data_IF_610383407777
#
_entry.id   IF_610383407777
#
_cell.length_a   1.000
_cell.length_b   1.000
_cell.length_c   1.000
_cell.angle_alpha   90.00
_cell.angle_beta   90.00
_cell.angle_gamma   90.00
#
_symmetry.space_group_name_H-M   'P 1'
#
loop_
_entity.id
_entity.type
_entity.pdbx_description
1 polymer ?
#
# COMPACT_ATOMS: atom_id res chain seq x y z
N UNK A 1 17.39 -31.64 53.11
CA UNK A 1 16.52 -32.04 52.15
C UNK A 1 15.62 -30.05 52.09
N UNK A 2 17.09 -29.26 51.43
CA UNK A 2 16.62 -28.82 50.33
C UNK A 2 16.22 -29.61 49.19
N UNK A 3 15.63 -28.70 47.85
CA UNK A 3 14.78 -28.64 47.17
C UNK A 3 13.43 -28.39 46.95
N UNK A 4 12.26 -27.20 46.94
CA UNK A 4 12.40 -27.16 45.51
C UNK A 4 11.86 -25.14 45.74
N UNK A 5 12.51 -24.04 45.53
CA UNK A 5 11.79 -23.16 45.49
C UNK A 5 12.20 -22.03 43.94
N UNK A 6 12.57 -23.44 43.49
CA UNK A 6 13.25 -22.58 42.09
C UNK A 6 12.59 -23.37 40.90
N UNK A 7 11.30 -23.50 40.93
CA UNK A 7 10.08 -23.88 39.43
C UNK A 7 9.05 -23.57 39.42
N UNK A 8 9.28 -22.24 40.09
CA UNK A 8 7.81 -21.45 39.48
C UNK A 8 8.01 -20.29 39.02
N UNK A 9 8.76 -19.44 38.78
CA UNK A 9 9.89 -18.63 37.75
C UNK A 9 10.02 -18.50 36.28
N UNK A 10 10.00 -20.04 35.98
CA UNK A 10 10.01 -20.19 34.60
C UNK A 10 8.65 -20.04 33.53
N UNK A 11 7.89 -19.93 34.43
CA UNK A 11 6.14 -20.44 33.73
C UNK A 11 5.78 -18.62 33.16
N UNK A 12 6.83 -17.62 33.44
CA UNK A 12 6.67 -16.43 32.98
C UNK A 12 7.02 -15.52 31.70
N UNK A 13 7.99 -16.57 31.17
CA UNK A 13 8.76 -16.09 30.04
C UNK A 13 8.47 -17.10 28.48
N UNK A 14 7.23 -17.69 28.61
CA UNK A 14 6.54 -18.19 27.41
C UNK A 14 5.48 -17.72 26.88
N UNK A 15 5.01 -15.99 27.05
CA UNK A 15 4.05 -15.49 26.23
C UNK A 15 5.36 -14.55 25.40
N UNK A 16 5.82 -14.85 24.73
CA UNK A 16 6.67 -13.98 23.24
C UNK A 16 5.30 -13.90 22.91
N UNK A 17 4.98 -12.41 23.03
CA UNK A 17 4.37 -11.56 22.21
C UNK A 17 4.62 -11.72 20.63
N UNK A 18 4.56 -12.76 19.79
CA UNK A 18 4.73 -12.14 18.81
C UNK A 18 3.68 -11.69 17.89
N UNK A 19 3.82 -10.55 17.99
CA UNK A 19 2.83 -9.36 16.98
C UNK A 19 3.48 -8.81 16.33
N UNK A 20 3.80 -10.01 15.33
CA UNK A 20 4.21 -9.65 14.11
C UNK A 20 3.21 -10.03 13.00
N UNK A 21 2.34 -9.24 12.99
CA UNK A 21 1.60 -8.75 11.89
C UNK A 21 1.32 -7.24 11.39
N UNK A 22 2.55 -6.59 11.09
CA UNK A 22 2.74 -5.14 11.04
C UNK A 22 2.40 -5.46 9.02
N UNK A 23 1.73 -4.33 8.90
CA UNK A 23 1.45 -4.14 7.72
C UNK A 23 2.38 -3.31 6.80
N UNK A 24 3.77 -3.80 7.30
CA UNK A 24 5.05 -3.50 6.55
C UNK A 24 5.69 -4.90 6.85
N UNK A 25 6.72 -5.13 5.46
CA UNK A 25 7.25 -5.83 5.31
C UNK A 25 8.73 -4.92 5.03
N UNK A 26 10.23 -6.10 5.64
CA UNK A 26 11.17 -5.80 5.52
C UNK A 26 11.69 -5.02 3.84
N UNK A 27 12.23 -4.26 3.50
CA UNK A 27 12.89 -3.74 2.23
C UNK A 27 13.47 -4.94 1.83
N UNK A 28 13.18 -5.59 0.41
CA UNK A 28 13.68 -6.04 0.00
C UNK A 28 14.24 -5.73 -1.64
N UNK A 29 15.36 -6.60 -2.03
CA UNK A 29 16.06 -5.87 -3.92
C UNK A 29 14.63 -5.77 -4.66
N UNK A 30 15.10 -4.40 -5.24
CA UNK A 30 13.93 -3.74 -6.39
C UNK A 30 13.27 -4.67 -7.40
N UNK A 31 14.01 -5.93 -7.87
CA UNK A 31 13.96 -6.61 -8.38
C UNK A 31 12.97 -7.38 -8.36
N UNK A 32 12.57 -7.67 -6.98
CA UNK A 32 12.06 -9.42 -6.12
C UNK A 32 10.54 -8.03 -5.89
N UNK A 33 10.41 -7.11 -5.85
CA UNK A 33 9.14 -6.39 -5.47
C UNK A 33 8.23 -6.65 -6.67
N UNK A 34 7.17 -6.68 -6.03
CA UNK A 34 5.66 -6.72 -6.14
C UNK A 34 4.57 -6.23 -5.66
N UNK A 35 3.48 -5.90 -6.32
CA UNK A 35 2.62 -5.13 -6.06
C UNK A 35 1.69 -5.65 -6.51
N UNK A 36 0.16 -6.16 -5.20
CA UNK A 36 -1.00 -6.81 -5.90
C UNK A 36 -2.18 -6.08 -5.37
N UNK A 37 -2.96 -5.20 -6.72
CA UNK A 37 -3.96 -4.05 -6.52
C UNK A 37 -5.24 -5.24 -7.02
N UNK A 38 -6.16 -5.61 -6.66
CA UNK A 38 -7.30 -6.09 -6.94
C UNK A 38 -7.12 -6.78 -8.10
N UNK A 39 -6.30 -8.04 -7.45
CA UNK A 39 -5.58 -9.19 -8.39
C UNK A 39 -4.85 -9.24 -9.26
N UNK A 40 -4.90 -8.20 -9.88
CA UNK A 40 -3.47 -7.79 -10.44
C UNK A 40 -1.89 -7.67 -9.74
N UNK A 41 -1.50 -8.01 -10.68
CA UNK A 41 0.01 -8.34 -10.05
C UNK A 41 1.04 -7.27 -10.70
N UNK A 42 1.46 -6.46 -10.45
CA UNK A 42 2.33 -5.63 -10.75
C UNK A 42 3.97 -5.87 -10.62
N UNK A 43 5.13 -6.30 -11.35
CA UNK A 43 6.39 -6.43 -11.33
C UNK A 43 7.50 -5.12 -11.54
N UNK A 44 8.28 -5.44 -10.46
CA UNK A 44 9.53 -4.43 -11.11
C UNK A 44 9.59 -4.15 -12.35
N UNK A 45 9.82 -4.57 -12.97
CA UNK A 45 9.98 -4.11 -14.81
C UNK A 45 8.48 -3.10 -15.28
N UNK A 46 8.01 -3.60 -14.97
CA UNK A 46 6.55 -2.80 -15.08
C UNK A 46 6.58 -1.16 -14.90
N UNK A 47 7.31 -0.61 -13.73
CA UNK A 47 6.99 0.55 -12.53
C UNK A 47 8.01 1.29 -13.05
N UNK A 48 9.56 1.25 -13.44
CA UNK A 48 10.91 2.04 -13.10
C UNK A 48 10.88 2.67 -14.41
N UNK A 49 10.23 2.54 -15.53
CA UNK A 49 10.44 2.80 -17.02
C UNK A 49 9.29 4.40 -17.25
N UNK A 50 8.29 3.85 -15.94
CA UNK A 50 6.88 5.01 -16.88
C UNK A 50 6.36 5.45 -15.63
N UNK A 51 7.00 6.30 -15.46
CA UNK A 51 6.42 7.42 -13.93
C UNK A 51 6.68 8.92 -14.66
N UNK A 52 5.19 9.06 -14.61
CA UNK A 52 4.62 10.71 -14.56
C UNK A 52 4.37 11.26 -12.83
N UNK A 53 5.61 11.92 -12.61
CA UNK A 53 5.20 12.88 -11.12
C UNK A 53 4.23 13.07 -11.06
N UNK A 54 3.42 12.83 -9.98
CA UNK A 54 1.63 13.37 -9.56
C UNK A 54 1.95 13.89 -8.92
N UNK A 55 3.24 13.97 -7.36
CA UNK A 55 3.09 14.24 -6.45
C UNK A 55 4.37 14.33 -5.74
N UNK A 56 5.23 15.17 -5.18
CA UNK A 56 6.50 15.23 -4.54
C UNK A 56 6.29 15.56 -3.44
N UNK A 57 7.60 15.41 -2.45
CA UNK A 57 7.51 15.59 -0.86
C UNK A 57 7.03 17.16 -0.51
N UNK A 58 6.88 18.27 -1.67
CA UNK A 58 6.14 19.49 -1.39
C UNK A 58 5.13 19.84 -1.61
N UNK A 59 4.30 18.37 -2.38
CA UNK A 59 3.19 18.55 -2.36
C UNK A 59 2.35 18.07 -1.30
N UNK A 60 2.89 17.66 -0.44
CA UNK A 60 2.32 16.17 0.53
C UNK A 60 1.24 17.06 1.83
N UNK A 61 1.60 18.66 1.96
CA UNK A 61 0.92 19.37 2.56
C UNK A 61 -0.49 19.52 2.13
N UNK A 62 -0.70 19.90 0.96
CA UNK A 62 -2.50 20.01 0.57
C UNK A 62 -2.80 19.38 1.08
N UNK A 63 -4.18 19.98 1.77
CA UNK A 63 -5.62 18.74 1.96
C UNK A 63 -6.16 17.98 0.70
N UNK A 64 -6.51 17.31 0.77
CA UNK A 64 -6.89 15.94 -0.01
C UNK A 64 -5.45 15.70 -1.40
N UNK A 65 -4.46 15.36 -0.89
CA UNK A 65 -3.02 15.19 -1.48
C UNK A 65 -2.87 13.31 -0.98
N UNK A 66 -2.45 12.74 -2.53
CA UNK A 66 -2.10 11.59 -2.08
C UNK A 66 -1.46 11.12 -1.31
N UNK A 67 -0.43 12.13 -0.50
CA UNK A 67 0.01 11.54 0.91
C UNK A 67 -1.04 11.52 2.06
N UNK A 68 -1.57 12.31 2.16
CA UNK A 68 -2.95 12.38 3.21
C UNK A 68 -3.64 10.74 3.09
N UNK A 69 -4.07 10.80 1.91
CA UNK A 69 -4.84 9.82 1.37
C UNK A 69 -4.11 8.61 1.86
N UNK A 70 -3.06 7.91 1.45
CA UNK A 70 -1.90 6.90 1.76
C UNK A 70 -1.63 6.67 3.19
N UNK A 71 -1.74 8.05 3.73
CA UNK A 71 -1.70 7.75 5.45
C UNK A 71 -2.84 7.89 6.25
N UNK A 72 -3.53 7.84 5.74
CA UNK A 72 -5.10 7.57 6.28
C UNK A 72 -5.57 5.66 5.73
N UNK A 73 -5.47 5.54 4.52
CA UNK A 73 -5.26 4.20 4.62
C UNK A 73 -4.48 3.14 5.13
N UNK A 74 -3.00 3.85 5.33
CA UNK A 74 -2.09 3.18 6.22
C UNK A 74 -2.66 2.59 7.33
N UNK A 75 -3.12 3.78 8.54
CA UNK A 75 -3.54 3.90 9.42
C UNK A 75 -4.53 2.60 9.85
N UNK A 76 -5.92 3.08 8.83
CA UNK A 76 -7.08 1.93 8.58
C UNK A 76 -6.60 0.60 8.82
N UNK A 77 -6.07 -0.15 7.69
CA UNK A 77 -5.28 -1.20 7.75
C UNK A 77 -4.24 -1.69 9.13
N UNK A 78 -3.45 -0.42 9.67
CA UNK A 78 -2.81 -1.02 10.55
C UNK A 78 -3.46 -1.22 11.70
N UNK A 79 -4.69 -0.72 12.14
CA UNK A 79 -5.55 -0.75 13.09
C UNK A 79 -6.37 -1.95 12.75
N UNK A 80 -6.99 -2.12 11.50
CA UNK A 80 -8.17 -3.02 11.53
C UNK A 80 -7.30 -4.53 11.45
N UNK A 81 -5.89 -4.95 12.44
CA UNK A 81 -5.09 -6.36 12.00
C UNK A 81 -5.05 -7.45 11.09
N UNK A 82 -5.30 -6.52 9.71
CA UNK A 82 -5.11 -7.50 8.74
C UNK A 82 -4.01 -8.13 8.51
N UNK A 83 -4.48 -9.67 9.11
CA UNK A 83 -3.95 -11.06 9.17
C UNK A 83 -2.81 -10.73 8.54
N UNK A 84 -1.99 -10.27 9.27
CA UNK A 84 -0.53 -10.44 8.51
C UNK A 84 -0.06 -10.05 7.06
N UNK A 85 -1.38 -9.36 6.50
CA UNK A 85 -0.87 -8.98 5.05
C UNK A 85 0.31 -7.33 5.08
N UNK A 86 1.21 -7.39 4.34
CA UNK A 86 2.11 -6.09 4.50
C UNK A 86 1.35 -5.17 3.00
N UNK A 87 1.27 -4.05 3.38
CA UNK A 87 1.15 -2.96 2.35
C UNK A 87 1.97 -2.12 1.85
N UNK A 88 3.38 -2.09 2.62
CA UNK A 88 4.45 -1.21 2.75
C UNK A 88 6.03 -2.24 2.47
N UNK A 89 6.68 -1.93 2.13
CA UNK A 89 8.06 -1.82 2.57
C UNK A 89 7.99 -1.03 3.24
N UNK A 90 8.63 -0.78 4.45
CA UNK A 90 9.41 -0.24 5.00
C UNK A 90 10.74 -0.34 5.27
N UNK A 91 11.37 0.71 6.05
CA UNK A 91 12.87 1.28 6.78
C UNK A 91 12.63 2.58 7.08
N UNK A 92 13.97 2.82 7.90
CA UNK A 92 14.16 4.03 8.21
C UNK A 92 13.86 5.10 7.54
N UNK A 93 13.77 5.31 6.04
CA UNK A 93 14.35 6.59 5.34
C UNK A 93 12.76 6.47 4.72
N UNK A 94 11.74 6.25 5.28
CA UNK A 94 10.35 5.97 4.33
C UNK A 94 9.85 7.69 4.95
N UNK A 95 10.74 8.64 5.13
CA UNK A 95 9.91 9.63 5.31
C UNK A 95 9.50 10.94 4.54
N UNK A 96 10.37 10.79 3.28
CA UNK A 96 9.68 11.48 1.79
C UNK A 96 9.46 10.54 0.90
N UNK A 97 8.12 11.21 0.67
CA UNK A 97 7.37 10.21 -0.22
C UNK A 97 7.17 10.78 -1.60
N UNK A 98 6.94 9.97 -2.59
CA UNK A 98 6.91 10.68 -4.23
C UNK A 98 5.72 9.63 -4.78
N UNK A 99 4.76 10.30 -5.27
CA UNK A 99 3.74 9.64 -5.81
C UNK A 99 4.04 9.81 -7.51
N UNK A 100 4.09 8.68 -8.27
CA UNK A 100 4.00 8.23 -9.27
C UNK A 100 2.96 7.70 -9.86
N UNK A 101 2.12 8.21 -11.13
CA UNK A 101 1.14 7.75 -11.85
C UNK A 101 1.89 7.05 -12.53
N UNK A 102 1.71 5.49 -12.97
CA UNK A 102 1.85 4.74 -13.94
C UNK A 102 0.69 4.51 -15.19
N UNK A 103 0.65 5.55 -16.05
CA UNK A 103 -0.28 5.96 -16.80
C UNK A 103 -0.14 4.90 -18.01
N UNK A 104 0.92 4.23 -18.13
CA UNK A 104 0.22 2.88 -19.13
C UNK A 104 -0.38 1.81 -18.74
N UNK A 105 -0.28 1.78 -17.16
CA UNK A 105 -1.41 0.49 -16.91
C UNK A 105 -2.28 1.25 -16.12
N UNK A 106 -2.73 2.40 -16.59
CA UNK A 106 -4.32 2.99 -16.38
C UNK A 106 -5.00 2.01 -17.24
N UNK A 107 -6.42 1.63 -16.57
CA UNK A 107 -7.39 0.54 -17.58
C UNK A 107 -8.72 0.91 -16.83
N UNK A 108 -9.87 0.29 -17.69
CA UNK A 108 -10.87 0.69 -17.75
C UNK A 108 -11.77 -0.40 -17.79
N UNK A 109 -13.11 -0.71 -17.10
CA UNK A 109 -14.25 -1.29 -17.26
C UNK A 109 -14.96 -1.35 -17.12
N UNK A 110 -15.87 -1.75 -18.74
CA UNK A 110 -17.55 -1.07 -19.08
C UNK A 110 -18.48 -2.05 -17.56
N UNK A 111 -18.90 -1.33 -17.40
CA UNK A 111 -19.91 -2.09 -16.82
C UNK A 111 -21.43 -1.64 -16.90
N UNK A 112 -21.84 -1.19 -18.32
CA UNK A 112 -22.96 -1.03 -19.17
C UNK A 112 -23.42 0.25 -18.59
N UNK A 113 -23.66 0.76 -17.66
CA UNK A 113 -23.67 2.50 -17.20
C UNK A 113 -23.16 3.19 -17.10
N UNK A 114 -21.99 2.78 -16.63
CA UNK A 114 -20.65 3.57 -16.06
C UNK A 114 -19.40 3.05 -16.63
N UNK A 115 -18.81 3.34 -16.70
CA UNK A 115 -17.08 3.16 -16.80
C UNK A 115 -15.91 3.18 -15.65
N UNK A 116 -15.46 2.27 -14.90
CA UNK A 116 -14.72 2.48 -14.13
C UNK A 116 -13.27 2.70 -15.15
N UNK A 117 -12.75 3.92 -14.30
CA UNK A 117 -10.65 3.71 -14.56
C UNK A 117 -10.29 3.49 -13.19
N UNK A 118 -9.15 2.42 -13.72
CA UNK A 118 -8.59 2.13 -12.94
C UNK A 118 -7.04 3.00 -13.07
N UNK A 119 -6.76 4.24 -11.86
CA UNK A 119 -4.51 4.75 -12.21
C UNK A 119 -4.42 3.83 -10.82
N UNK A 120 -3.07 3.50 -11.31
CA UNK A 120 -2.23 3.08 -10.22
C UNK A 120 -0.80 3.70 -9.75
N UNK A 121 -0.58 4.19 -8.70
CA UNK A 121 0.13 5.22 -7.99
C UNK A 121 1.53 4.67 -7.34
N UNK A 122 2.61 4.60 -7.48
CA UNK A 122 3.56 3.72 -7.02
C UNK A 122 3.92 4.89 -6.19
N UNK A 123 4.54 4.64 -4.84
CA UNK A 123 4.85 5.39 -3.76
C UNK A 123 6.58 5.17 -3.71
N UNK A 124 7.03 6.23 -3.76
CA UNK A 124 8.76 6.09 -3.87
C UNK A 124 8.87 6.80 -2.89
N UNK A 125 9.74 6.41 -1.90
CA UNK A 125 10.70 6.84 -1.07
C UNK A 125 11.66 8.03 -1.10
N UNK A 126 12.54 9.05 -0.03
CA UNK A 126 13.53 9.50 -0.70
C UNK A 126 14.50 8.55 -1.30
N UNK A 127 14.60 7.42 -1.31
CA UNK A 127 15.94 7.24 -2.08
C UNK A 127 15.89 5.76 -3.34
N UNK A 128 14.61 6.69 -4.18
CA UNK A 128 13.81 6.34 -5.29
C UNK A 128 13.73 4.68 -5.50
N UNK A 129 13.22 4.40 -3.98
CA UNK A 129 12.83 2.65 -4.03
C UNK A 129 11.42 2.69 -3.70
N UNK A 130 10.97 1.96 -4.85
CA UNK A 130 9.48 1.56 -4.55
C UNK A 130 8.62 0.83 -3.42
N UNK A 131 8.18 1.59 -2.41
CA UNK A 131 7.72 1.15 -1.19
C UNK A 131 6.22 1.07 -1.22
N UNK A 132 5.22 1.58 -1.31
CA UNK A 132 3.89 1.05 -1.69
C UNK A 132 3.46 1.23 -3.29
N UNK A 133 2.07 0.87 -3.33
CA UNK A 133 1.43 1.40 -4.27
C UNK A 133 -0.36 1.85 -3.98
N UNK A 134 -0.86 2.27 -4.64
CA UNK A 134 -2.07 3.05 -4.55
C UNK A 134 -2.80 3.11 -5.39
N UNK A 135 -4.02 2.19 -5.50
CA UNK A 135 -5.08 2.07 -6.80
C UNK A 135 -5.75 3.31 -6.02
N UNK A 136 -6.23 4.09 -7.28
CA UNK A 136 -7.57 4.84 -7.21
C UNK A 136 -8.66 4.09 -8.72
N UNK A 137 -9.87 4.02 -8.29
CA UNK A 137 -10.82 4.06 -9.28
C UNK A 137 -11.50 5.20 -8.71
N UNK A 138 -11.41 5.42 -10.05
CA UNK A 138 -12.98 6.94 -10.52
C UNK A 138 -13.93 6.29 -11.43
N UNK A 139 -14.70 6.43 -10.95
CA UNK A 139 -16.01 6.03 -11.91
C UNK A 139 -16.71 7.11 -12.24
N UNK A 140 -16.84 6.83 -14.28
CA UNK A 140 -17.31 7.73 -14.98
C UNK A 140 -18.45 7.24 -15.48
N UNK A 141 -20.22 8.21 -15.28
CA UNK A 141 -21.14 7.94 -15.85
C UNK A 141 -21.09 8.16 -17.68
N UNK A 142 -21.41 7.48 -18.12
CA UNK A 142 -21.94 7.54 -19.80
C UNK A 142 -22.38 8.64 -19.70
N UNK A 143 -22.21 9.58 -21.19
CA UNK A 143 -23.00 10.79 -21.31
C UNK A 143 -24.76 9.92 -21.55
N UNK A 144 -25.93 10.68 -20.89
CA UNK A 144 -27.08 10.45 -20.79
C UNK A 144 -27.51 10.08 -19.17
N UNK A 145 -26.63 10.09 -18.34
CA UNK A 145 -27.16 9.60 -17.22
C UNK A 145 -26.99 10.20 -16.04
N UNK A 146 -27.43 11.23 -15.37
CA UNK A 146 -27.71 12.12 -14.30
C UNK A 146 -27.31 11.71 -12.90
N UNK A 147 -26.86 10.35 -12.95
CA UNK A 147 -27.06 9.72 -11.40
C UNK A 147 -25.49 10.41 -11.23
N UNK A 148 -25.40 10.87 -9.81
CA UNK A 148 -24.04 11.33 -9.11
C UNK A 148 -22.79 10.94 -9.71
N UNK A 149 -21.66 11.75 -10.07
CA UNK A 149 -20.45 11.20 -9.81
C UNK A 149 -20.53 10.78 -8.73
N UNK A 150 -19.90 9.57 -8.94
CA UNK A 150 -19.36 8.96 -7.18
C UNK A 150 -18.12 9.75 -6.94
N UNK A 151 -17.41 9.80 -6.13
CA UNK A 151 -16.20 10.76 -5.67
C UNK A 151 -15.33 9.17 -5.81
N UNK A 152 -13.84 9.50 -6.15
CA UNK A 152 -12.97 8.51 -6.39
C UNK A 152 -12.94 7.91 -5.16
N UNK A 153 -12.48 6.66 -4.69
CA UNK A 153 -11.90 5.76 -4.20
C UNK A 153 -10.50 5.19 -4.02
N UNK A 154 -9.97 5.20 -2.78
CA UNK A 154 -8.42 4.65 -3.16
C UNK A 154 -8.56 2.98 -2.07
N UNK A 155 -7.77 2.56 -2.38
CA UNK A 155 -7.05 1.23 -2.12
C UNK A 155 -5.49 1.34 -2.03
N UNK A 156 -5.27 0.63 -1.03
CA UNK A 156 -3.82 0.16 -0.63
C UNK A 156 -3.35 -1.23 -1.24
N UNK A 157 -2.30 -1.23 -2.05
CA UNK A 157 -2.16 -2.42 -2.84
C UNK A 157 -1.00 -3.32 -2.12
N UNK A 158 -1.24 -4.66 -1.50
CA UNK A 158 -0.62 -5.61 -1.13
C UNK A 158 0.62 -5.95 -1.05
N UNK A 159 1.68 -5.59 -0.37
CA UNK A 159 3.07 -5.85 -1.24
C UNK A 159 3.63 -7.29 -1.13
N UNK A 160 4.20 -7.89 -1.71
CA UNK A 160 4.53 -9.10 -2.34
C UNK A 160 6.23 -9.52 -2.54
N UNK A 161 6.97 -10.30 -1.96
CA UNK A 161 8.37 -11.00 -2.59
C UNK A 161 7.54 -11.96 -3.74
N UNK A 162 8.35 -11.71 -4.77
CA UNK A 162 8.55 -12.84 -6.12
C UNK A 162 8.75 -14.23 -5.47
N UNK A 163 8.52 -15.21 -4.93
CA UNK A 163 9.19 -16.33 -5.13
C UNK A 163 9.53 -17.40 -6.46
#
# INVERSE_FOLDING_TARGET
MRFSSIAIILQSASIFFTTEAGATVNHINERKKSFICDEVTFKFNQFPHQRGLTEDAAGMTAYGSLYQIYMDKLEVHENEHTNGIPFRYADRHTTNLSFYLLANLTSYQNLGTYDLRFDYYVVVDGRNRATAMLLKTTPHNRSGNYEQSTEPYYTLCKVGALR
#
